data_IF_438471240349
#
_entry.id   IF_438471240349
#
_cell.length_a   1.000
_cell.length_b   1.000
_cell.length_c   1.000
_cell.angle_alpha   90.00
_cell.angle_beta   90.00
_cell.angle_gamma   90.00
#
_symmetry.space_group_name_H-M   'P 1'
#
loop_
_entity.id
_entity.type
_entity.pdbx_description
1 polymer ?
#
# COMPACT_ATOMS: atom_id res chain seq x y z
N UNK A 1 -31.52 -6.10 13.20
CA UNK A 1 -30.10 -6.19 12.51
C UNK A 1 -29.71 -7.61 12.97
N UNK A 2 -29.58 -8.28 11.81
CA UNK A 2 -28.80 -9.13 11.89
C UNK A 2 -27.04 -9.01 12.07
N UNK A 3 -26.81 -9.63 13.47
CA UNK A 3 -25.45 -10.26 13.62
C UNK A 3 -25.34 -11.23 12.89
N UNK A 4 -24.98 -11.14 11.58
CA UNK A 4 -24.51 -12.43 10.86
C UNK A 4 -23.01 -12.56 11.48
N UNK A 5 -22.79 -13.61 12.47
CA UNK A 5 -21.53 -14.30 13.23
C UNK A 5 -21.21 -15.29 11.60
N UNK A 6 -20.35 -14.91 10.76
CA UNK A 6 -19.86 -15.76 9.62
C UNK A 6 -18.49 -16.00 10.68
N UNK A 7 -18.36 -17.07 11.12
CA UNK A 7 -17.53 -17.86 11.77
C UNK A 7 -16.11 -17.43 10.81
N UNK A 8 -15.47 -16.32 10.83
CA UNK A 8 -14.41 -16.21 10.14
C UNK A 8 -13.19 -17.43 10.40
N UNK A 9 -12.87 -18.09 8.53
CA UNK A 9 -12.11 -18.94 8.94
C UNK A 9 -10.79 -18.64 10.08
N UNK A 10 -10.16 -19.20 10.76
CA UNK A 10 -8.93 -18.67 11.60
C UNK A 10 -7.98 -17.87 10.61
N UNK A 11 -7.66 -16.89 11.09
CA UNK A 11 -6.44 -16.12 10.44
C UNK A 11 -4.90 -17.16 10.74
N UNK A 12 -3.88 -16.50 9.52
CA UNK A 12 -2.84 -17.43 9.92
C UNK A 12 -2.03 -16.91 11.26
N UNK A 13 -1.53 -17.95 12.24
CA UNK A 13 -0.37 -17.09 13.38
C UNK A 13 0.23 -16.19 13.31
N UNK A 14 -0.01 -15.00 13.61
CA UNK A 14 0.81 -13.71 13.24
C UNK A 14 2.30 -14.20 13.13
N UNK A 15 3.49 -15.05 14.32
CA UNK A 15 4.54 -15.47 13.67
C UNK A 15 4.61 -16.45 12.63
N UNK A 16 3.59 -17.27 12.35
CA UNK A 16 4.12 -17.98 11.06
C UNK A 16 4.06 -16.82 9.98
N UNK A 17 2.75 -15.78 9.81
CA UNK A 17 2.78 -14.89 8.82
C UNK A 17 4.01 -14.18 9.05
N UNK A 18 4.92 -13.79 10.15
CA UNK A 18 5.73 -13.18 9.89
C UNK A 18 6.71 -13.19 9.32
N UNK A 19 7.44 -14.88 9.57
CA UNK A 19 8.25 -15.72 9.40
C UNK A 19 7.90 -15.80 7.89
N UNK A 20 6.93 -16.06 7.02
CA UNK A 20 6.70 -15.96 5.59
C UNK A 20 7.11 -14.89 5.03
N UNK A 21 6.67 -13.77 5.73
CA UNK A 21 6.90 -12.71 5.23
C UNK A 21 7.84 -12.13 5.19
N UNK A 22 9.11 -12.50 6.07
CA UNK A 22 10.14 -12.16 6.44
C UNK A 22 11.10 -12.90 4.91
N UNK A 23 10.85 -14.45 4.96
CA UNK A 23 11.42 -15.49 4.25
C UNK A 23 10.84 -14.72 2.31
N UNK A 24 10.00 -14.14 2.32
CA UNK A 24 9.67 -13.60 1.14
C UNK A 24 10.47 -12.04 0.50
N UNK A 25 10.58 -11.78 1.42
CA UNK A 25 11.58 -9.86 1.33
C UNK A 25 13.01 -10.60 1.35
N UNK A 26 13.54 -11.64 2.07
CA UNK A 26 15.01 -12.75 1.98
C UNK A 26 15.18 -13.11 0.72
N UNK A 27 14.04 -13.48 0.31
CA UNK A 27 13.92 -13.73 -1.33
C UNK A 27 13.89 -13.36 -2.53
N UNK A 28 13.08 -11.84 -2.28
CA UNK A 28 13.55 -10.27 -3.60
C UNK A 28 14.93 -10.13 -2.86
N UNK A 29 15.86 -10.15 -1.83
CA UNK A 29 16.94 -9.21 -2.30
C UNK A 29 17.80 -10.43 -2.49
N UNK A 30 17.64 -12.06 -2.63
CA UNK A 30 18.40 -12.58 -3.32
C UNK A 30 18.42 -13.13 -4.36
N UNK A 31 17.19 -12.94 -5.07
CA UNK A 31 16.85 -13.45 -6.82
C UNK A 31 16.86 -12.25 -7.42
N UNK A 32 16.78 -10.73 -6.43
CA UNK A 32 16.25 -9.97 -7.14
C UNK A 32 17.44 -8.49 -6.74
N UNK A 33 17.62 -8.82 -6.15
CA UNK A 33 18.40 -7.82 -5.61
C UNK A 33 18.23 -6.38 -5.35
N UNK A 34 16.90 -6.03 -5.08
CA UNK A 34 15.68 -5.53 -4.51
C UNK A 34 14.70 -5.82 -3.44
N UNK A 35 14.54 -4.75 -2.15
CA UNK A 35 13.29 -5.45 -1.43
C UNK A 35 12.25 -5.05 -2.15
N UNK A 36 11.11 -5.06 -1.31
CA UNK A 36 9.87 -5.15 -1.24
C UNK A 36 9.13 -3.75 -1.13
N UNK A 37 8.46 -2.97 -1.98
CA UNK A 37 7.89 -1.95 -2.06
C UNK A 37 6.24 -1.91 -3.51
N UNK A 38 5.97 -0.66 -3.34
CA UNK A 38 4.82 -0.66 -4.25
C UNK A 38 4.61 0.78 -4.74
N UNK A 39 4.99 1.89 -3.99
CA UNK A 39 4.96 3.29 -4.49
C UNK A 39 5.81 3.86 -6.03
N UNK A 40 6.76 3.38 -6.00
CA UNK A 40 7.63 3.18 -7.70
C UNK A 40 7.06 3.23 -8.33
N UNK A 41 6.50 1.47 -8.35
CA UNK A 41 5.78 1.62 -9.56
C UNK A 41 4.27 2.67 -9.94
N UNK A 42 3.58 2.95 -8.96
CA UNK A 42 2.60 3.67 -9.21
C UNK A 42 2.71 4.89 -9.01
N UNK A 43 3.79 5.23 -9.42
CA UNK A 43 4.77 6.77 -9.54
C UNK A 43 4.83 6.90 -10.62
N UNK A 44 5.65 5.92 -11.64
CA UNK A 44 5.69 6.12 -12.79
C UNK A 44 4.75 5.84 -13.81
N UNK A 45 3.60 5.02 -13.53
CA UNK A 45 2.41 5.30 -14.40
C UNK A 45 1.97 6.42 -14.23
N UNK A 46 1.85 7.29 -12.90
CA UNK A 46 1.26 8.39 -12.89
C UNK A 46 2.18 9.46 -13.82
N UNK A 47 3.36 9.63 -14.04
CA UNK A 47 4.23 10.41 -14.36
C UNK A 47 4.30 10.18 -15.84
N UNK A 48 4.67 8.64 -16.56
CA UNK A 48 4.17 8.25 -17.78
C UNK A 48 2.90 8.78 -18.49
N UNK A 49 1.48 8.82 -17.34
CA UNK A 49 0.31 9.77 -17.80
C UNK A 49 0.72 10.76 -17.83
N UNK A 50 1.22 12.04 -17.06
CA UNK A 50 1.53 12.98 -17.11
C UNK A 50 2.09 13.66 -18.19
N UNK A 51 3.61 12.71 -18.74
CA UNK A 51 4.16 12.88 -19.33
C UNK A 51 3.30 13.16 -21.01
N UNK A 52 2.29 12.03 -20.91
CA UNK A 52 1.37 11.97 -22.54
C UNK A 52 0.30 13.35 -22.79
N UNK A 53 0.09 13.90 -21.65
CA UNK A 53 -0.55 15.46 -21.15
C UNK A 53 0.38 16.80 -21.57
N UNK A 54 1.13 16.24 -20.75
CA UNK A 54 1.92 17.77 -20.78
C UNK A 54 3.50 17.53 -21.11
N UNK A 55 4.25 16.91 -21.71
CA UNK A 55 5.62 15.87 -21.86
C UNK A 55 6.33 16.85 -21.60
N UNK A 56 6.31 18.32 -21.97
CA UNK A 56 7.19 19.23 -21.72
C UNK A 56 7.50 19.36 -20.47
N UNK A 57 6.60 19.80 -19.43
CA UNK A 57 6.36 20.05 -18.19
C UNK A 57 7.11 18.81 -17.53
N UNK A 58 7.07 17.78 -17.53
CA UNK A 58 7.52 16.73 -17.12
C UNK A 58 9.33 16.30 -17.61
N UNK A 59 9.60 16.87 -18.73
CA UNK A 59 10.96 16.54 -19.10
C UNK A 59 11.95 17.36 -18.52
N UNK A 60 11.12 18.77 -18.08
CA UNK A 60 12.15 20.67 -17.84
C UNK A 60 12.00 20.16 -16.05
N UNK A 61 10.96 19.23 -15.59
CA UNK A 61 10.88 19.10 -13.87
C UNK A 61 12.55 17.46 -13.77
N UNK A 62 13.28 18.63 -12.58
CA UNK A 62 14.26 17.52 -12.01
C UNK A 62 14.13 16.47 -11.22
N UNK A 63 12.75 16.80 -10.60
CA UNK A 63 12.12 15.73 -10.09
C UNK A 63 11.34 14.98 -10.95
N UNK A 64 10.62 14.73 -11.74
CA UNK A 64 9.82 14.02 -12.57
C UNK A 64 10.21 13.32 -13.35
N UNK A 65 11.21 13.74 -14.52
CA UNK A 65 12.39 13.27 -15.56
C UNK A 65 12.62 11.84 -14.91
N UNK A 66 13.69 11.39 -13.63
CA UNK A 66 13.93 10.11 -13.24
C UNK A 66 12.95 8.94 -13.59
N UNK A 67 11.58 9.58 -13.02
CA UNK A 67 10.48 8.58 -12.90
C UNK A 67 9.55 8.21 -14.23
N UNK A 68 10.24 8.85 -15.87
CA UNK A 68 9.47 8.58 -16.86
C UNK A 68 10.19 7.11 -17.57
N UNK A 69 10.06 6.18 -16.97
CA UNK A 69 11.12 5.05 -17.57
C UNK A 69 10.09 4.74 -18.61
N UNK A 70 11.42 4.81 -20.10
CA UNK A 70 11.17 4.45 -21.56
C UNK A 70 10.38 3.29 -21.58
N UNK A 71 10.88 2.24 -20.44
CA UNK A 71 9.65 0.88 -20.38
C UNK A 71 8.73 0.64 -18.92
N UNK A 72 7.90 0.36 -19.01
CA UNK A 72 6.78 0.25 -17.54
C UNK A 72 7.73 -1.36 -17.33
N UNK A 73 8.01 -2.10 -18.03
CA UNK A 73 8.02 -3.71 -17.55
C UNK A 73 9.76 -3.65 -16.77
N UNK A 74 10.93 -2.59 -17.19
CA UNK A 74 11.59 -2.57 -16.78
C UNK A 74 11.70 -2.37 -14.72
N UNK A 75 10.39 -1.51 -14.76
CA UNK A 75 10.65 -1.62 -13.16
C UNK A 75 9.58 -3.30 -12.50
N UNK A 76 10.51 -3.85 -11.53
CA UNK A 76 10.57 -4.84 -11.01
C UNK A 76 9.07 -5.04 -10.28
N UNK A 77 8.64 -3.40 -9.03
CA UNK A 77 7.70 -3.31 -9.00
C UNK A 77 6.15 -3.94 -9.48
N UNK A 78 6.55 -3.84 -10.87
CA UNK A 78 5.09 -4.26 -11.37
C UNK A 78 4.76 -5.88 -11.55
N UNK A 79 5.78 -6.88 -11.43
CA UNK A 79 5.81 -8.20 -11.12
C UNK A 79 5.33 -8.37 -9.62
N UNK A 80 5.79 -7.25 -8.79
CA UNK A 80 5.42 -7.31 -6.93
C UNK A 80 4.52 -6.62 -7.17
N UNK A 81 3.68 -5.82 -7.50
CA UNK A 81 2.10 -5.38 -7.62
C UNK A 81 1.35 -6.18 -8.06
N UNK A 82 1.56 -6.79 -9.71
CA UNK A 82 0.43 -7.96 -9.59
C UNK A 82 0.49 -9.32 -9.26
N UNK A 83 1.90 -9.49 -8.71
CA UNK A 83 1.52 -10.81 -7.16
C UNK A 83 1.25 -10.55 -6.35
N UNK A 84 0.98 -9.62 -5.94
CA UNK A 84 0.22 -9.18 -4.58
C UNK A 84 -1.00 -9.03 -4.73
N UNK A 85 -1.57 -8.43 -6.01
CA UNK A 85 -3.26 -8.52 -6.43
C UNK A 85 -3.52 -9.97 -6.73
N UNK A 86 -2.57 -10.77 -7.52
CA UNK A 86 -2.86 -12.26 -7.06
C UNK A 86 -3.10 -13.14 -6.05
N UNK A 87 -2.23 -13.04 -5.29
CA UNK A 87 -1.88 -13.56 -3.85
C UNK A 87 -3.37 -12.70 -3.00
N UNK A 88 -3.52 -11.51 -3.20
CA UNK A 88 -4.88 -11.00 -2.98
C UNK A 88 -5.94 -12.02 -3.12
N UNK A 89 -6.19 -12.34 -4.06
CA UNK A 89 -7.35 -12.95 -4.73
C UNK A 89 -7.05 -14.47 -4.28
N UNK A 90 -6.42 -15.13 -4.40
CA UNK A 90 -6.06 -16.11 -4.28
C UNK A 90 -6.15 -16.66 -2.28
N UNK A 91 -5.84 -15.77 -1.84
CA UNK A 91 -5.75 -15.66 0.03
C UNK A 91 -7.23 -15.75 -0.05
N UNK A 92 -8.19 -14.60 -0.60
CA UNK A 92 -9.44 -14.34 -0.45
C UNK A 92 -10.40 -15.69 -0.68
N UNK A 93 -9.89 -16.39 -1.89
CA UNK A 93 -10.58 -17.64 -2.16
C UNK A 93 -9.68 -18.24 -1.19
N UNK A 94 -9.14 -19.11 -1.30
CA UNK A 94 -8.67 -19.98 0.21
C UNK A 94 -9.45 -19.58 1.43
N UNK A 95 -8.99 -18.41 1.83
CA UNK A 95 -10.28 -17.89 3.01
C UNK A 95 -11.67 -18.30 2.86
N UNK A 96 -12.18 -18.14 2.27
CA UNK A 96 -13.64 -18.58 1.85
C UNK A 96 -14.14 -16.95 1.53
N UNK A 97 -13.49 -15.99 1.56
CA UNK A 97 -13.79 -14.75 1.64
C UNK A 97 -13.82 -13.53 0.87
N UNK A 98 -13.98 -14.62 -0.23
CA UNK A 98 -13.97 -13.66 -1.39
C UNK A 98 -15.84 -12.86 -1.36
N UNK A 99 -15.67 -12.25 -1.70
CA UNK A 99 -16.69 -11.22 -1.68
C UNK A 99 -17.12 -10.57 -3.36
N UNK A 100 -18.26 -11.61 -3.24
CA UNK A 100 -19.61 -12.19 -4.59
C UNK A 100 -19.59 -10.48 -5.12
N UNK A 101 -20.10 -9.66 -4.30
CA UNK A 101 -20.51 -8.24 -4.77
C UNK A 101 -19.71 -7.20 -4.25
N UNK A 102 -19.46 -6.22 -5.14
CA UNK A 102 -18.42 -5.26 -4.64
C UNK A 102 -19.17 -4.09 -3.77
N UNK A 103 -19.17 -4.17 -2.05
CA UNK A 103 -19.59 -4.11 -1.15
C UNK A 103 -18.60 -3.01 -0.11
N UNK A 104 -19.25 -1.72 -0.12
CA UNK A 104 -17.93 -0.73 0.18
C UNK A 104 -18.07 -0.81 1.81
N UNK A 105 -17.09 -1.11 2.23
CA UNK A 105 -16.89 -2.10 4.01
C UNK A 105 -17.13 -0.29 5.15
N UNK A 106 -18.24 -0.27 5.65
CA UNK A 106 -18.64 0.84 6.13
C UNK A 106 -19.10 0.99 7.93
N UNK A 107 -19.21 1.59 8.58
CA UNK A 107 -19.52 1.64 10.00
C UNK A 107 -21.28 1.95 9.78
N UNK A 108 -21.93 1.42 10.61
CA UNK A 108 -23.32 1.79 10.74
C UNK A 108 -23.96 3.13 10.90
N UNK A 109 -23.18 3.73 10.83
CA UNK A 109 -23.04 5.53 10.62
C UNK A 109 -23.15 6.45 9.81
N UNK A 110 -21.77 5.58 9.17
CA UNK A 110 -21.65 6.30 7.87
C UNK A 110 -22.39 6.59 6.69
N UNK A 111 -22.32 7.17 5.91
CA UNK A 111 -22.93 7.54 4.66
C UNK A 111 -21.69 6.93 3.20
N UNK A 112 -22.61 6.64 2.23
CA UNK A 112 -21.57 5.93 1.48
C UNK A 112 -20.54 7.04 0.96
N UNK A 113 -21.56 8.36 1.00
CA UNK A 113 -21.05 9.73 0.01
C UNK A 113 -19.52 9.88 1.62
N UNK A 114 -19.99 10.01 2.22
CA UNK A 114 -18.61 10.33 3.26
C UNK A 114 -17.67 9.48 3.64
N UNK A 115 -18.01 7.95 3.40
CA UNK A 115 -17.26 7.02 3.25
C UNK A 115 -16.05 7.59 2.26
N UNK A 116 -16.66 7.28 1.02
CA UNK A 116 -15.67 7.54 -0.80
C UNK A 116 -15.27 8.81 -0.28
N UNK A 117 -15.51 10.07 0.11
CA UNK A 117 -14.78 11.22 0.32
C UNK A 117 -13.68 10.93 1.41
N UNK A 118 -13.99 10.53 2.27
CA UNK A 118 -12.53 9.99 3.04
C UNK A 118 -11.66 9.18 2.56
N UNK A 119 -11.85 8.27 2.10
CA UNK A 119 -11.27 6.74 1.67
C UNK A 119 -10.23 7.56 0.44
N UNK A 120 -11.03 8.70 -0.46
CA UNK A 120 -9.94 10.11 -1.39
C UNK A 120 -9.75 10.84 -0.88
N UNK A 121 -10.01 11.55 0.27
CA UNK A 121 -9.20 12.15 1.02
C UNK A 121 -7.84 12.18 1.83
N UNK A 122 -7.96 10.44 2.49
CA UNK A 122 -6.74 9.75 2.62
C UNK A 122 -6.04 9.34 2.11
N UNK A 123 -6.15 8.89 0.75
CA UNK A 123 -5.48 8.47 -0.27
C UNK A 123 -4.21 9.08 -0.85
N UNK A 124 -5.35 10.74 -1.15
CA UNK A 124 -4.85 12.20 -1.24
C UNK A 124 -3.40 12.14 -0.51
N UNK A 125 -3.72 12.42 0.87
CA UNK A 125 -2.74 12.84 2.46
C UNK A 125 -1.85 11.80 2.27
N UNK A 126 -1.97 10.22 2.39
CA UNK A 126 -1.02 9.30 2.18
C UNK A 126 -0.13 9.37 0.72
N UNK A 127 -0.66 9.69 -0.33
CA UNK A 127 0.18 9.68 -1.68
C UNK A 127 1.09 10.96 -1.55
N UNK A 128 1.03 12.16 -0.36
CA UNK A 128 1.57 13.15 -0.46
C UNK A 128 2.60 12.66 0.86
N UNK A 129 1.84 11.72 1.70
CA UNK A 129 3.22 11.75 3.08
C UNK A 129 4.12 10.56 2.34
N UNK A 130 3.89 9.88 1.32
CA UNK A 130 4.49 8.57 0.39
C UNK A 130 6.02 9.57 -0.57
N UNK A 131 5.67 10.55 -0.34
CA UNK A 131 6.21 11.78 -1.28
C UNK A 131 6.84 12.08 -0.39
N UNK A 132 7.00 12.63 0.47
CA UNK A 132 7.45 13.77 1.61
C UNK A 132 8.81 12.60 2.33
N UNK A 133 8.17 11.12 3.04
CA UNK A 133 8.92 9.97 2.97
C UNK A 133 9.59 9.27 2.49
N UNK A 134 10.06 9.72 1.03
CA UNK A 134 10.52 8.85 0.28
C UNK A 134 10.19 7.23 -0.03
N UNK A 135 9.17 6.81 0.36
CA UNK A 135 8.70 5.65 0.59
C UNK A 135 7.14 4.82 0.69
N UNK A 136 6.66 4.21 0.51
CA UNK A 136 5.66 3.56 0.77
C UNK A 136 6.31 2.80 2.13
N UNK A 137 5.05 2.82 2.87
CA UNK A 137 4.85 1.74 4.31
C UNK A 137 5.77 0.67 4.20
N UNK A 138 5.74 -0.15 2.92
CA UNK A 138 6.59 -1.50 2.77
C UNK A 138 7.88 -1.50 2.31
N UNK A 139 8.75 -0.30 1.79
CA UNK A 139 9.47 0.39 1.34
C UNK A 139 10.09 1.27 2.81
N UNK A 140 9.20 1.81 3.85
CA UNK A 140 10.22 1.99 4.69
C UNK A 140 10.16 1.24 5.87
N UNK A 141 9.19 0.54 6.03
CA UNK A 141 9.24 -0.45 7.41
C UNK A 141 10.00 -1.34 7.11
N UNK A 142 9.37 -2.54 5.75
CA UNK A 142 9.73 -3.98 5.74
C UNK A 142 11.20 -3.67 4.93
N UNK A 143 11.13 -3.21 3.85
CA UNK A 143 12.56 -3.12 3.23
C UNK A 143 13.70 -2.21 3.65
N UNK A 144 13.58 -1.08 4.28
CA UNK A 144 13.99 -0.12 5.36
C UNK A 144 14.86 -0.72 6.60
N UNK A 145 13.37 -1.31 7.86
CA UNK A 145 13.80 -1.99 8.14
C UNK A 145 14.56 -3.18 8.55
N UNK A 146 14.56 -4.01 7.79
CA UNK A 146 15.76 -5.41 7.32
C UNK A 146 16.99 -4.81 7.27
N UNK A 147 17.33 -3.62 6.88
CA UNK A 147 18.57 -2.93 6.73
C UNK A 147 18.79 -2.04 8.02
N UNK A 148 17.86 -1.84 8.65
CA UNK A 148 18.43 -1.36 10.35
C UNK A 148 18.14 0.57 9.58
N UNK A 149 17.41 0.57 8.96
CA UNK A 149 17.72 1.81 8.54
C UNK A 149 17.23 2.98 9.26
N UNK A 150 17.88 3.92 10.07
CA UNK A 150 17.76 4.93 11.38
C UNK A 150 16.14 5.97 10.91
N UNK A 151 16.67 5.98 9.23
CA UNK A 151 15.25 7.47 8.81
C UNK A 151 13.96 6.19 8.31
N UNK A 152 14.29 4.80 8.20
CA UNK A 152 12.82 3.89 7.90
C UNK A 152 12.30 3.66 9.65
N UNK A 153 13.26 3.72 10.45
CA UNK A 153 12.45 3.48 11.92
C UNK A 153 12.28 4.79 12.20
N UNK A 154 12.36 5.51 12.36
CA UNK A 154 12.10 7.33 12.24
C UNK A 154 10.92 7.37 11.91
N UNK A 155 10.39 6.65 10.23
CA UNK A 155 9.35 7.33 9.33
C UNK A 155 8.40 6.26 10.29
N UNK A 156 8.45 4.70 10.44
CA UNK A 156 7.97 3.28 11.32
C UNK A 156 7.26 4.19 12.52
N UNK A 157 8.01 5.00 13.61
CA UNK A 157 7.37 5.50 14.61
C UNK A 157 6.43 6.34 14.53
N UNK A 158 7.15 7.36 13.65
CA UNK A 158 6.08 8.57 13.25
C UNK A 158 4.70 8.31 12.51
N UNK A 159 4.70 7.19 11.47
CA UNK A 159 3.68 6.05 11.45
C UNK A 159 2.62 5.54 12.29
N UNK A 160 2.97 5.19 13.26
CA UNK A 160 2.58 4.54 14.22
C UNK A 160 1.66 5.66 14.98
N UNK A 161 2.80 6.08 15.50
CA UNK A 161 2.02 7.52 16.22
C UNK A 161 1.27 8.71 15.97
N UNK A 162 1.16 8.74 14.13
CA UNK A 162 0.36 9.87 13.80
C UNK A 162 -1.00 9.29 13.72
N UNK A 163 -0.94 7.31 13.21
CA UNK A 163 -2.06 6.57 13.08
C UNK A 163 -2.90 6.29 14.37
N UNK A 164 -2.01 6.70 15.59
CA UNK A 164 -2.91 6.17 16.78
C UNK A 164 -3.69 7.84 17.30
N UNK A 165 -2.88 8.80 16.98
CA UNK A 165 -3.48 10.23 17.04
C UNK A 165 -4.70 10.22 16.43
N UNK A 166 -4.89 10.11 15.12
CA UNK A 166 -5.48 10.63 13.93
C UNK A 166 -7.01 9.21 14.51
N UNK A 167 -6.73 7.91 15.14
CA UNK A 167 -7.87 6.91 15.26
C UNK A 167 -8.89 7.55 16.31
N UNK A 168 -8.94 8.17 17.11
CA UNK A 168 -9.96 8.99 18.17
C UNK A 168 -11.01 9.72 17.63
N UNK A 169 -10.16 10.26 16.09
CA UNK A 169 -11.39 11.21 15.31
C UNK A 169 -11.79 10.55 14.08
N UNK A 170 -11.83 9.23 13.56
CA UNK A 170 -12.46 8.60 12.66
C UNK A 170 -13.22 7.18 13.14
N UNK A 171 -12.26 6.66 14.34
CA UNK A 171 -13.16 5.52 15.12
C UNK A 171 -14.60 6.23 15.41
N UNK A 172 -15.30 7.00 15.26
CA UNK A 172 -16.86 7.52 15.48
C UNK A 172 -17.32 7.19 14.74
N UNK A 173 -17.08 7.12 13.12
CA UNK A 173 -17.70 6.23 12.09
C UNK A 173 -18.10 5.16 12.21
N UNK A 174 -17.05 4.21 12.86
CA UNK A 174 -17.24 2.69 13.18
C UNK A 174 -17.99 2.57 14.11
N UNK A 175 -18.52 3.64 15.18
CA UNK A 175 -19.33 3.13 16.28
C UNK A 175 -20.75 3.13 16.08
#
# INVERSE_FOLDING_TARGET
MKTTNTAHPADWNPYLAGIALGLVLLATYVLMGFGLGSSSGVTRVAYAAAHSVAPAAVEHSTYMAPYVASNPFEDWMVFEVFGVLLGGILAAYTGKRLMKRPTLQMGPRSTVALRVTLAILGGVVMGLGARLARGCTSGQALTGGAVLSVGSWVFMLAFFAGGYLTAPFVRRMWR
#
